data_IF_458827428494
#
_entry.id   IF_458827428494
#
_cell.length_a   1.000
_cell.length_b   1.000
_cell.length_c   1.000
_cell.angle_alpha   90.00
_cell.angle_beta   90.00
_cell.angle_gamma   90.00
#
_symmetry.space_group_name_H-M   'P 1'
#
loop_
_entity.id
_entity.type
_entity.pdbx_description
1 polymer ?
#
# COMPACT_ATOMS: atom_id res chain seq x y z
N UNK A 1 15.89 -1.40 -22.42
CA UNK A 1 14.95 -0.32 -21.40
C UNK A 1 15.66 -0.20 -20.15
N UNK A 2 16.03 1.11 -19.45
CA UNK A 2 17.06 1.04 -18.70
C UNK A 2 15.69 0.87 -17.43
N UNK A 3 16.01 0.23 -16.27
CA UNK A 3 15.64 -0.84 -14.96
C UNK A 3 15.33 0.20 -14.39
N UNK A 4 14.15 0.85 -14.01
CA UNK A 4 13.56 2.01 -12.92
C UNK A 4 13.39 1.12 -11.74
N UNK A 5 13.92 1.69 -10.57
CA UNK A 5 13.39 0.95 -9.53
C UNK A 5 12.40 2.18 -8.66
N UNK A 6 11.51 1.61 -8.37
CA UNK A 6 10.51 2.13 -7.13
C UNK A 6 10.51 1.84 -5.66
N UNK A 7 10.58 2.84 -4.69
CA UNK A 7 10.21 2.48 -3.37
C UNK A 7 8.60 2.60 -3.47
N UNK A 8 8.17 1.65 -3.03
CA UNK A 8 6.20 1.10 -2.99
C UNK A 8 5.95 0.87 -1.46
N UNK A 9 4.84 1.25 -1.16
CA UNK A 9 4.54 0.75 0.30
C UNK A 9 3.22 0.34 0.29
N UNK A 10 3.45 -0.97 1.11
CA UNK A 10 2.06 -1.79 1.45
C UNK A 10 1.37 -1.92 2.52
N UNK A 11 0.07 -1.37 2.88
CA UNK A 11 -0.50 -1.15 4.36
C UNK A 11 -1.17 -2.46 4.22
N UNK A 12 -1.48 -2.93 5.60
CA UNK A 12 -2.01 -4.34 5.87
C UNK A 12 -2.31 -4.37 7.34
N UNK A 13 -3.67 -4.92 7.78
CA UNK A 13 -3.96 -5.52 9.26
C UNK A 13 -2.50 -5.72 10.32
N UNK A 14 -2.79 -5.79 11.55
CA UNK A 14 -1.64 -6.51 12.09
C UNK A 14 -1.88 -8.23 12.51
N UNK A 15 -3.22 -8.69 12.19
CA UNK A 15 -3.47 -9.93 11.59
C UNK A 15 -2.96 -10.79 10.46
N UNK A 16 -3.31 -10.03 9.82
CA UNK A 16 -2.06 -10.15 8.38
C UNK A 16 -0.69 -9.94 8.06
N UNK A 17 0.04 -8.94 9.13
CA UNK A 17 1.27 -8.96 9.24
C UNK A 17 1.64 -10.06 9.72
N UNK A 18 1.47 -10.38 10.91
CA UNK A 18 1.70 -11.66 11.50
C UNK A 18 1.55 -12.64 10.59
N UNK A 19 0.72 -13.34 9.43
CA UNK A 19 0.84 -14.05 9.00
C UNK A 19 2.12 -13.82 7.52
N UNK A 20 2.07 -12.52 7.37
CA UNK A 20 3.55 -12.20 6.69
C UNK A 20 4.55 -12.84 7.26
N UNK A 21 5.04 -12.10 8.48
CA UNK A 21 5.59 -12.61 9.52
C UNK A 21 6.16 -14.17 9.01
N UNK A 22 5.21 -14.99 9.64
CA UNK A 22 5.05 -16.60 10.07
C UNK A 22 5.38 -17.37 8.20
N UNK A 23 4.72 -16.78 7.32
CA UNK A 23 5.01 -16.80 5.75
C UNK A 23 6.12 -16.52 5.02
N UNK A 24 6.92 -15.16 5.49
CA UNK A 24 8.24 -14.93 4.82
C UNK A 24 7.65 -14.12 3.47
N UNK A 25 6.30 -13.79 3.31
CA UNK A 25 5.66 -13.53 2.04
C UNK A 25 4.23 -12.80 2.23
N UNK A 26 4.07 -11.08 1.38
CA UNK A 26 2.57 -11.13 0.81
C UNK A 26 2.13 -11.77 -0.09
N UNK A 27 1.23 -12.17 0.17
CA UNK A 27 0.50 -13.32 -0.86
C UNK A 27 0.05 -12.57 -2.00
N UNK A 28 0.18 -12.98 -3.56
CA UNK A 28 -0.83 -12.51 -4.15
C UNK A 28 -2.29 -12.71 -4.41
N UNK A 29 -2.04 -14.03 -3.88
CA UNK A 29 -3.63 -14.77 -3.78
C UNK A 29 -3.85 -14.85 -2.06
N UNK A 30 -3.78 -13.39 -1.25
CA UNK A 30 -4.10 -13.40 -0.37
C UNK A 30 -5.80 -13.76 -0.39
N UNK A 31 -6.56 -14.51 0.76
CA UNK A 31 -8.35 -14.16 1.10
C UNK A 31 -8.20 -12.61 1.07
N UNK A 32 -9.34 -12.50 0.80
CA UNK A 32 -10.04 -11.12 0.96
C UNK A 32 -10.06 -10.40 2.42
N UNK A 33 -9.64 -9.70 2.71
CA UNK A 33 -9.75 -8.87 4.39
C UNK A 33 -10.83 -8.36 3.48
N UNK A 34 -11.87 -8.30 2.91
CA UNK A 34 -12.85 -7.51 2.71
C UNK A 34 -14.30 -8.25 2.99
N UNK A 35 -14.69 -8.96 4.11
CA UNK A 35 -16.03 -9.64 4.20
C UNK A 35 -17.18 -8.31 4.40
N UNK A 36 -17.71 -7.93 2.86
CA UNK A 36 -19.42 -6.99 2.62
C UNK A 36 -18.91 -5.11 3.22
N UNK A 37 -18.57 -5.51 1.20
CA UNK A 37 -18.63 -3.96 0.88
C UNK A 37 -18.20 -4.23 -0.04
N UNK A 38 -18.57 -4.31 -1.95
CA UNK A 38 -18.41 -4.15 -3.17
C UNK A 38 -17.51 -2.90 -3.36
N UNK A 39 -17.57 -2.10 -2.72
CA UNK A 39 -16.68 -0.30 -3.32
C UNK A 39 -15.39 -0.73 -2.70
N UNK A 40 -14.77 -1.70 -2.37
CA UNK A 40 -13.32 -1.79 -1.92
C UNK A 40 -12.65 -3.19 -2.16
N UNK A 41 -13.39 -4.15 -2.33
CA UNK A 41 -13.06 -5.35 -3.04
C UNK A 41 -11.67 -4.90 -3.76
N UNK A 42 -10.66 -5.59 -3.66
CA UNK A 42 -9.48 -5.60 -4.46
C UNK A 42 -9.81 -7.05 -5.31
N UNK A 43 -9.13 -6.97 -6.64
CA UNK A 43 -8.92 -8.25 -7.60
C UNK A 43 -8.00 -9.04 -6.94
N UNK A 44 -8.64 -10.23 -7.21
CA UNK A 44 -7.61 -11.33 -6.76
C UNK A 44 -6.29 -11.81 -7.65
N UNK A 45 -5.41 -12.33 -6.79
CA UNK A 45 -4.36 -12.91 -7.62
C UNK A 45 -3.04 -11.32 -7.66
N UNK A 46 -2.99 -10.23 -6.59
CA UNK A 46 -2.42 -8.86 -7.36
C UNK A 46 -1.60 -8.87 -5.36
N UNK A 47 -0.80 -8.17 -5.77
CA UNK A 47 -0.22 -7.34 -4.16
C UNK A 47 -0.26 -5.76 -4.75
N UNK A 48 -1.39 -5.77 -3.98
CA UNK A 48 -1.42 -3.69 -4.54
C UNK A 48 -0.48 -2.74 -3.51
N UNK A 49 -0.12 -2.00 -4.40
CA UNK A 49 1.30 -0.92 -3.82
C UNK A 49 1.05 0.26 -4.26
N UNK A 50 1.74 1.41 -3.66
CA UNK A 50 1.96 2.52 -3.33
C UNK A 50 3.04 3.91 -3.69
N UNK A 51 3.11 4.13 -4.68
CA UNK A 51 4.06 5.32 -4.19
C UNK A 51 3.89 6.26 -3.14
N UNK A 52 3.18 6.61 -2.74
CA UNK A 52 2.65 7.67 -1.48
C UNK A 52 2.06 6.36 -0.56
N UNK A 53 3.34 6.88 0.61
CA UNK A 53 3.19 6.04 2.11
C UNK A 53 1.95 6.29 2.81
N UNK A 54 1.05 7.70 2.22
CA UNK A 54 0.26 8.28 3.20
C UNK A 54 -0.89 7.32 2.66
N UNK A 55 -1.56 7.05 1.61
CA UNK A 55 -2.52 6.20 0.96
C UNK A 55 -2.21 4.11 1.22
N UNK A 56 -0.61 3.99 1.96
CA UNK A 56 -0.73 2.75 2.32
C UNK A 56 -1.31 2.94 3.97
N UNK A 57 -0.69 3.56 4.50
CA UNK A 57 -1.42 4.32 6.14
C UNK A 57 -2.51 4.37 5.73
N UNK A 58 -3.67 5.14 5.13
CA UNK A 58 -5.25 5.31 4.72
C UNK A 58 -5.87 3.53 4.53
N UNK A 59 -5.03 2.95 3.59
CA UNK A 59 -5.74 1.83 3.63
C UNK A 59 -5.44 0.80 5.15
N UNK A 60 -4.02 0.36 5.11
CA UNK A 60 -3.92 -0.16 6.69
C UNK A 60 -4.68 -0.04 7.53
N UNK A 61 -4.75 1.47 7.73
CA UNK A 61 -5.89 1.94 9.27
C UNK A 61 -7.19 1.71 9.08
N UNK A 62 -7.99 1.86 7.69
CA UNK A 62 -8.68 1.53 7.50
C UNK A 62 -9.50 0.42 7.47
N UNK A 63 -8.38 -0.72 7.29
CA UNK A 63 -8.72 -1.95 7.32
C UNK A 63 -8.45 -2.85 8.84
N UNK A 64 -7.56 -2.26 9.24
CA UNK A 64 -7.33 -2.47 10.80
C UNK A 64 -8.97 -2.24 11.57
N UNK A 65 -9.62 -0.74 11.24
CA UNK A 65 -10.44 -0.30 12.09
C UNK A 65 -11.99 -1.61 11.80
N UNK A 66 -12.01 -1.68 10.84
CA UNK A 66 -13.17 -2.52 9.80
C UNK A 66 -12.97 -4.17 10.53
N UNK A 67 -11.51 -4.46 11.27
CA UNK A 67 -11.05 -5.86 11.64
C UNK A 67 -10.79 -5.62 13.01
N UNK A 68 -11.91 -4.53 13.38
CA UNK A 68 -11.45 -4.45 15.05
C UNK A 68 -10.34 -4.39 15.78
N UNK A 69 -9.23 -4.21 15.23
CA UNK A 69 -7.75 -4.24 15.39
C UNK A 69 -7.37 -2.93 15.84
N UNK A 70 -6.33 -2.76 16.63
CA UNK A 70 -6.00 -1.62 17.58
C UNK A 70 -4.64 -1.19 16.82
N UNK A 71 -4.22 -2.15 16.02
CA UNK A 71 -2.93 -1.49 15.41
C UNK A 71 -2.54 -2.07 13.58
N UNK A 72 -1.86 -1.46 12.67
CA UNK A 72 -2.15 -2.00 11.53
C UNK A 72 -0.04 -2.16 10.90
N UNK A 73 -0.06 -2.39 9.91
CA UNK A 73 1.63 -2.56 9.53
C UNK A 73 1.50 -1.75 8.07
N UNK A 74 2.66 -1.15 7.98
CA UNK A 74 3.06 -0.77 6.47
C UNK A 74 4.67 -1.33 6.36
N UNK A 75 4.74 -1.49 4.95
CA UNK A 75 5.85 -2.26 4.28
C UNK A 75 6.37 -1.52 3.44
N UNK A 76 7.91 -1.42 3.39
CA UNK A 76 8.30 -0.98 2.48
C UNK A 76 8.92 -1.83 1.67
N UNK A 77 8.95 -1.45 0.05
CA UNK A 77 9.87 -2.12 -0.95
C UNK A 77 10.58 -1.67 -2.19
N UNK A 78 11.50 -1.76 -2.35
CA UNK A 78 12.01 -1.12 -4.25
C UNK A 78 11.78 -2.37 -4.89
N UNK A 79 10.95 -2.02 -6.35
CA UNK A 79 10.92 -3.20 -7.25
C UNK A 79 10.77 -2.42 -8.34
N UNK A 80 11.15 -3.15 -9.69
CA UNK A 80 11.22 -2.85 -10.95
C UNK A 80 10.24 -2.70 -11.37
N UNK A 81 9.68 -1.44 -11.94
CA UNK A 81 8.66 -0.61 -12.75
C UNK A 81 8.09 -1.71 -14.14
N UNK A 82 9.41 -2.99 -14.25
CA UNK A 82 9.04 -3.90 -15.52
C UNK A 82 8.11 -4.54 -14.79
N UNK A 83 8.18 -5.19 -13.72
CA UNK A 83 7.17 -5.85 -13.24
C UNK A 83 5.97 -5.19 -12.57
N UNK A 84 5.47 -4.63 -12.52
CA UNK A 84 4.46 -3.93 -12.08
C UNK A 84 3.36 -3.27 -13.23
N UNK A 85 2.04 -3.38 -12.67
CA UNK A 85 0.84 -3.23 -13.65
C UNK A 85 0.09 -2.60 -12.90
N UNK A 86 -0.85 -1.70 -13.90
CA UNK A 86 -2.04 -0.81 -13.57
C UNK A 86 -3.13 -1.45 -12.16
N UNK A 87 -3.31 -0.56 -11.20
CA UNK A 87 -4.18 -0.76 -10.32
C UNK A 87 -5.38 -0.21 -11.09
N UNK A 88 -6.03 -1.14 -11.53
CA UNK A 88 -7.59 -0.66 -12.24
C UNK A 88 -8.59 -0.67 -10.98
N UNK A 89 -8.31 -1.13 -9.70
CA UNK A 89 -9.51 -0.72 -9.03
C UNK A 89 -9.64 0.68 -8.50
N UNK A 90 -8.41 1.19 -7.95
CA UNK A 90 -7.58 2.78 -7.79
C UNK A 90 -8.42 3.59 -9.17
N UNK A 91 -8.23 3.05 -10.50
CA UNK A 91 -8.59 3.42 -11.28
C UNK A 91 -9.98 3.81 -11.58
N UNK A 92 -10.33 2.88 -11.27
CA UNK A 92 -12.31 2.68 -11.14
C UNK A 92 -12.60 3.95 -10.07
N UNK A 93 -11.80 3.59 -8.91
CA UNK A 93 -12.45 4.19 -7.61
C UNK A 93 -12.25 6.22 -7.77
N UNK A 94 -10.77 6.39 -8.43
CA UNK A 94 -11.03 7.71 -8.94
C UNK A 94 -11.83 8.17 -9.62
N UNK A 95 -12.22 7.44 -10.79
CA UNK A 95 -13.24 7.92 -11.69
C UNK A 95 -14.42 8.06 -11.20
N UNK A 96 -14.98 7.20 -10.46
CA UNK A 96 -16.23 7.36 -9.72
C UNK A 96 -16.21 8.41 -9.02
N UNK A 97 -15.22 9.05 -8.53
CA UNK A 97 -15.30 10.26 -7.43
C UNK A 97 -14.93 11.43 -8.23
N UNK A 98 -14.67 11.16 -9.11
CA UNK A 98 -14.31 12.67 -10.32
C UNK A 98 -14.32 12.34 -11.53
N UNK A 99 -16.06 12.22 -11.93
CA UNK A 99 -16.45 11.44 -13.39
C UNK A 99 -15.68 13.30 -14.22
N UNK A 100 -15.09 13.00 -15.61
CA UNK A 100 -14.92 14.09 -16.03
C UNK A 100 -13.63 14.49 -15.73
N UNK A 101 -12.69 14.03 -15.00
CA UNK A 101 -11.32 14.93 -14.59
C UNK A 101 -10.52 13.64 -15.26
N UNK A 102 -10.66 12.73 -15.95
CA UNK A 102 -10.09 12.33 -16.84
C UNK A 102 -10.38 10.68 -17.69
N UNK A 103 -9.78 10.90 -19.02
CA UNK A 103 -10.70 9.77 -19.71
C UNK A 103 -9.61 8.31 -19.64
N UNK A 104 -10.67 7.40 -19.37
CA UNK A 104 -10.34 6.43 -18.63
C UNK A 104 -9.60 5.35 -19.88
N UNK A 105 -9.80 5.23 -21.09
CA UNK A 105 -9.86 5.08 -22.19
C UNK A 105 -8.26 4.87 -22.22
N UNK A 106 -7.44 6.34 -22.02
CA UNK A 106 -6.22 6.87 -22.17
C UNK A 106 -5.18 6.32 -21.01
N UNK A 107 -5.77 5.09 -19.74
CA UNK A 107 -5.09 4.60 -18.24
C UNK A 107 -5.02 3.62 -17.99
N UNK A 108 -5.06 2.80 -19.46
CA UNK A 108 -4.78 1.71 -19.64
C UNK A 108 -3.31 0.85 -18.83
N UNK A 109 -2.34 1.91 -19.44
CA UNK A 109 -0.79 1.90 -18.96
C UNK A 109 -0.71 2.01 -17.48
N UNK A 110 0.46 1.41 -17.22
CA UNK A 110 1.35 2.25 -15.70
C UNK A 110 1.55 3.68 -15.89
N UNK A 111 2.23 3.81 -17.03
CA UNK A 111 2.80 5.05 -17.40
C UNK A 111 2.10 6.18 -17.34
N UNK A 112 0.74 6.06 -17.44
CA UNK A 112 0.04 6.90 -17.70
C UNK A 112 -0.92 6.83 -16.69
N UNK A 113 -1.33 5.74 -15.39
CA UNK A 113 -1.90 5.68 -14.52
C UNK A 113 -1.29 6.36 -13.19
N UNK A 114 0.29 5.91 -12.64
CA UNK A 114 0.74 5.83 -11.79
C UNK A 114 0.70 7.13 -11.22
N UNK A 115 1.02 8.04 -12.49
CA UNK A 115 1.16 9.84 -11.49
C UNK A 115 -0.13 10.34 -11.11
N UNK A 116 -1.40 9.71 -11.48
CA UNK A 116 -2.64 10.32 -11.37
C UNK A 116 -3.14 9.04 -9.89
N UNK A 117 -3.42 8.21 -9.92
CA UNK A 117 -3.81 7.34 -8.73
C UNK A 117 -2.27 6.82 -7.57
N UNK A 118 -1.46 6.69 -7.99
CA UNK A 118 -0.44 6.52 -7.27
C UNK A 118 0.09 5.60 -7.00
N UNK A 119 -0.63 4.71 -7.36
CA UNK A 119 -1.32 3.02 -7.16
C UNK A 119 -0.73 2.60 -8.65
N UNK A 120 -0.03 0.77 -8.10
CA UNK A 120 0.20 0.06 -9.03
C UNK A 120 0.19 -1.37 -8.06
N UNK A 121 0.08 -2.20 -8.87
CA UNK A 121 -0.04 -3.95 -8.49
C UNK A 121 0.83 -4.64 -9.09
N UNK A 122 1.21 -5.82 -8.56
CA UNK A 122 1.93 -7.30 -8.73
C UNK A 122 1.74 -8.30 -8.96
N UNK A 123 1.47 -9.30 -10.34
CA UNK A 123 1.16 -10.54 -9.96
C UNK A 123 1.57 -11.64 -9.52
N UNK A 124 2.59 -11.05 -8.44
CA UNK A 124 2.91 -12.42 -7.44
C UNK A 124 3.54 -12.23 -5.93
N UNK A 125 3.71 -13.28 -5.61
CA UNK A 125 4.32 -12.54 -4.06
C UNK A 125 5.10 -12.12 -3.77
N UNK A 126 5.67 -11.39 -3.00
CA UNK A 126 6.54 -10.50 -2.52
C UNK A 126 7.16 -10.95 -1.37
N UNK A 127 8.79 -11.09 -1.04
CA UNK A 127 8.97 -12.23 -0.21
C UNK A 127 10.07 -10.81 1.06
N UNK A 128 9.95 -11.37 2.39
CA UNK A 128 10.67 -11.23 3.22
C UNK A 128 12.36 -10.66 3.11
N UNK A 129 12.57 -9.81 3.48
CA UNK A 129 14.46 -10.02 2.95
C UNK A 129 14.40 -9.80 1.63
N UNK A 130 13.36 -9.73 0.97
CA UNK A 130 14.44 -9.27 -0.87
C UNK A 130 14.03 -8.08 -1.25
N UNK A 131 12.77 -8.36 -1.74
CA UNK A 131 11.93 -7.40 -2.31
C UNK A 131 11.46 -6.06 -1.12
N UNK A 132 10.96 -7.00 0.18
CA UNK A 132 10.21 -6.29 0.69
C UNK A 132 11.39 -5.84 2.52
N UNK A 133 11.76 -4.85 2.45
CA UNK A 133 13.24 -4.40 3.25
C UNK A 133 12.90 -4.07 4.33
N UNK A 134 12.03 -3.19 4.90
CA UNK A 134 11.54 -2.56 5.82
C UNK A 134 9.65 -2.85 6.28
N UNK A 135 9.60 -2.66 7.66
CA UNK A 135 8.51 -2.60 8.17
C UNK A 135 8.20 -1.94 9.33
N UNK A 136 6.80 -1.13 9.30
CA UNK A 136 6.49 -0.19 10.21
C UNK A 136 5.38 -0.64 11.02
N UNK A 137 5.00 -0.79 12.11
CA UNK A 137 4.13 -0.95 13.14
C UNK A 137 3.50 0.39 13.86
N UNK A 138 2.11 0.65 13.13
CA UNK A 138 1.36 2.14 14.04
C UNK A 138 0.11 1.59 14.50
N UNK A 139 -0.60 2.42 16.10
CA UNK A 139 -1.32 2.14 15.92
C UNK A 139 -2.99 3.11 14.87
N UNK A 140 -3.74 2.10 15.26
CA UNK A 140 -4.80 3.31 14.62
C UNK A 140 -5.27 4.24 15.03
N UNK A 141 -6.16 5.10 14.29
CA UNK A 141 -6.42 6.56 14.51
C UNK A 141 -7.75 6.29 15.75
N UNK A 142 -8.14 5.26 15.79
CA UNK A 142 -9.30 4.98 17.24
C UNK A 142 -9.08 4.41 18.26
N UNK A 143 -7.99 4.17 18.13
CA UNK A 143 -7.02 3.45 19.25
C UNK A 143 -6.73 4.14 20.11
N UNK A 144 -6.12 3.53 21.89
CA UNK A 144 -5.38 4.50 22.39
C UNK A 144 -3.91 5.33 22.26
N UNK A 145 -3.46 4.46 21.26
CA UNK A 145 -2.18 4.46 21.25
C UNK A 145 -1.77 5.60 20.27
N UNK A 146 -2.83 5.97 19.85
CA UNK A 146 -2.70 6.84 18.35
C UNK A 146 -1.59 7.87 18.35
N UNK A 147 -1.14 8.29 18.28
CA UNK A 147 -0.06 9.68 17.83
C UNK A 147 -0.19 11.17 16.38
N UNK A 148 0.15 12.09 17.15
CA UNK A 148 0.14 12.71 15.92
C UNK A 148 0.08 12.92 14.35
N UNK A 149 1.14 12.23 14.49
CA UNK A 149 1.64 11.72 13.27
C UNK A 149 1.16 10.36 12.23
N UNK A 150 0.06 9.75 13.00
CA UNK A 150 -0.90 9.01 11.76
C UNK A 150 -1.88 9.74 11.13
N UNK A 151 -2.21 11.18 12.54
CA UNK A 151 -3.29 11.88 11.86
C UNK A 151 -2.86 12.66 10.69
N UNK A 152 -1.45 13.59 10.99
CA UNK A 152 -0.77 13.71 9.70
C UNK A 152 -0.90 13.10 8.49
N UNK A 153 -0.66 12.41 8.95
CA UNK A 153 -0.25 11.03 7.29
C UNK A 153 -1.99 11.04 6.64
N UNK A 154 -2.81 10.44 7.55
CA UNK A 154 -4.06 9.95 6.91
C UNK A 154 -4.60 11.72 6.46
N UNK A 155 -4.40 12.48 6.30
CA UNK A 155 -4.56 13.51 5.89
C UNK A 155 -3.68 14.05 4.33
N UNK A 156 -2.63 13.40 4.64
CA UNK A 156 -1.69 13.24 3.47
C UNK A 156 -1.77 12.57 2.33
N UNK A 157 -2.66 12.03 2.26
CA UNK A 157 -2.98 10.45 1.20
C UNK A 157 -3.72 11.40 -0.18
N UNK A 158 -3.63 12.69 -0.40
CA UNK A 158 -3.80 13.16 -1.88
C UNK A 158 -2.55 13.50 -2.69
N UNK A 159 -2.38 13.26 -3.93
CA UNK A 159 -1.17 13.00 -4.61
C UNK A 159 -0.20 14.68 -3.88
N UNK A 160 -1.01 15.50 -3.76
CA UNK A 160 -0.09 17.15 -3.68
C UNK A 160 0.82 17.07 -2.38
N UNK A 161 0.55 16.22 -1.67
CA UNK A 161 1.10 15.89 -0.65
C UNK A 161 2.13 15.00 -0.41
N UNK A 162 2.49 14.21 -1.46
CA UNK A 162 2.90 13.14 -1.48
C UNK A 162 4.49 13.08 -1.03
N UNK A 163 5.04 14.16 -1.34
CA UNK A 163 6.45 14.22 -0.94
C UNK A 163 6.45 14.83 0.42
N UNK A 164 5.72 15.64 0.96
CA UNK A 164 5.75 15.73 2.48
C UNK A 164 5.19 14.66 3.30
N UNK A 165 4.74 13.17 3.05
CA UNK A 165 4.22 12.13 3.28
C UNK A 165 5.20 11.00 3.44
N UNK A 166 6.44 11.07 2.01
CA UNK A 166 7.79 10.53 2.43
C UNK A 166 8.35 11.01 3.13
N UNK A 167 9.13 12.29 3.58
CA UNK A 167 9.53 13.16 4.60
C UNK A 167 9.24 12.60 6.03
N UNK A 168 7.50 12.73 6.50
CA UNK A 168 7.45 12.97 7.53
C UNK A 168 7.68 10.73 7.73
N UNK A 169 7.14 9.97 6.78
CA UNK A 169 7.46 8.44 7.33
C UNK A 169 8.93 8.27 6.83
N UNK A 170 9.69 8.72 6.63
CA UNK A 170 11.26 8.42 6.69
C UNK A 170 11.32 9.00 8.28
N UNK A 171 10.90 9.43 9.06
CA UNK A 171 11.25 9.99 10.44
C UNK A 171 10.69 9.13 11.12
N UNK A 172 10.18 7.88 10.70
CA UNK A 172 9.28 7.13 11.52
C UNK A 172 10.27 5.55 12.47
N UNK A 173 10.06 5.06 12.89
CA UNK A 173 10.88 3.99 13.34
C UNK A 173 10.52 2.69 12.58
N UNK A 174 11.40 2.36 11.27
CA UNK A 174 11.10 1.51 10.59
C UNK A 174 11.93 0.57 11.05
N UNK A 175 11.78 -0.89 10.93
CA UNK A 175 12.19 -2.41 11.51
C UNK A 175 13.17 -2.47 10.38
N UNK A 176 13.80 -2.76 10.32
CA UNK A 176 14.91 -3.25 9.09
C UNK A 176 14.77 -5.08 9.09
N UNK A 177 14.22 -5.13 8.03
CA UNK A 177 13.81 -6.95 7.92
C UNK A 177 14.98 -7.52 7.03
N UNK A 178 15.57 -8.43 7.64
CA UNK A 178 17.06 -9.20 7.36
C UNK A 178 16.48 -9.92 6.21
N UNK A 179 17.72 -10.08 5.24
CA UNK A 179 17.74 -11.19 4.50
C UNK A 179 17.63 -12.64 4.88
N UNK A 180 16.81 -13.57 4.33
CA UNK A 180 16.74 -14.53 4.81
C UNK A 180 17.80 -15.46 4.76
N UNK A 181 18.24 -16.15 5.87
CA UNK A 181 19.40 -16.80 6.43
C UNK A 181 19.42 -17.48 5.10
N UNK A 182 20.51 -18.15 4.17
CA UNK A 182 21.22 -18.94 3.04
C UNK A 182 21.39 -20.19 3.29
#
# INVERSE_FOLDING_TARGET
MTETLLTLYHGTTLSRAKEITRTGKILAQAGSLMNVCDALKTTPGYVYLTVNPAMAIHYGNMLAIQHQESAFSIYRMNLNTAELETDYDEVMNKWRLRPGSFNIENITELSNSLPITQSCRIPRDLHLGTEITHALCMPTNKSSGRTPAIHALLQMKRAKFANDAILLVDNLPWEIIPLPEG
#
